data_IF_344276583917
#
_entry.id   IF_344276583917
#
_cell.length_a   1.000
_cell.length_b   1.000
_cell.length_c   1.000
_cell.angle_alpha   90.00
_cell.angle_beta   90.00
_cell.angle_gamma   90.00
#
_symmetry.space_group_name_H-M   'P 1'
#
loop_
_entity.id
_entity.type
_entity.pdbx_description
1 polymer ?
#
# COMPACT_ATOMS: atom_id res chain seq x y z
N UNK A 1 29.44 9.70 47.21
CA UNK A 1 28.24 10.77 47.29
C UNK A 1 27.26 10.52 46.55
N UNK A 2 26.17 10.60 46.40
CA UNK A 2 25.07 10.29 45.46
C UNK A 2 24.85 11.05 44.88
N UNK A 3 24.95 11.47 43.85
CA UNK A 3 24.67 12.84 43.12
C UNK A 3 22.86 12.38 42.33
N UNK A 4 21.49 12.78 43.30
CA UNK A 4 20.46 12.34 42.86
C UNK A 4 20.13 13.06 41.20
N UNK A 5 20.47 14.29 41.56
CA UNK A 5 19.85 15.64 39.77
C UNK A 5 20.82 14.39 38.40
N UNK A 6 21.84 13.73 38.98
CA UNK A 6 22.50 12.92 37.50
C UNK A 6 21.35 12.01 37.26
N UNK A 7 20.85 11.22 37.90
CA UNK A 7 19.83 10.23 37.38
C UNK A 7 18.52 10.50 36.53
N UNK A 8 17.84 11.90 37.71
CA UNK A 8 16.75 12.25 36.39
C UNK A 8 17.34 12.81 35.16
N UNK A 9 18.28 13.23 34.90
CA UNK A 9 18.86 14.14 33.79
C UNK A 9 18.74 12.74 33.12
N UNK A 10 19.88 11.78 33.33
CA UNK A 10 19.69 10.81 32.80
C UNK A 10 18.48 9.92 32.09
N UNK A 11 17.74 9.91 33.07
CA UNK A 11 16.23 8.94 32.73
C UNK A 11 15.24 9.93 31.40
N UNK A 12 15.39 11.17 31.83
CA UNK A 12 14.99 12.30 30.90
C UNK A 12 15.59 12.27 29.35
N UNK A 13 16.98 12.55 29.35
CA UNK A 13 17.02 12.12 28.14
C UNK A 13 17.03 10.83 27.31
N UNK A 14 16.95 9.50 28.50
CA UNK A 14 15.95 8.31 27.65
C UNK A 14 15.03 8.64 27.21
N UNK A 15 14.01 8.77 27.99
CA UNK A 15 12.62 9.41 27.62
C UNK A 15 12.33 10.08 26.18
N UNK A 16 13.40 11.18 26.16
CA UNK A 16 13.31 12.40 24.94
C UNK A 16 13.64 11.12 23.82
N UNK A 17 14.62 10.12 24.11
CA UNK A 17 15.19 9.29 22.96
C UNK A 17 14.36 8.42 22.04
N UNK A 18 13.40 7.79 23.36
CA UNK A 18 12.00 6.92 23.35
C UNK A 18 11.03 7.76 22.59
N UNK A 19 10.95 8.91 22.67
CA UNK A 19 9.60 9.74 22.01
C UNK A 19 10.30 10.44 20.90
N UNK A 20 11.47 10.55 20.33
CA UNK A 20 12.11 10.37 19.11
C UNK A 20 11.95 9.62 18.08
N UNK A 21 12.21 8.56 18.62
CA UNK A 21 12.48 7.11 17.97
C UNK A 21 11.12 6.92 17.47
N UNK A 22 10.27 7.06 18.27
CA UNK A 22 8.13 6.66 18.07
C UNK A 22 8.16 7.48 16.89
N UNK A 23 8.45 8.48 16.89
CA UNK A 23 7.73 9.57 15.93
C UNK A 23 8.94 9.52 14.73
N UNK A 24 10.35 9.05 14.32
CA UNK A 24 11.00 8.24 13.82
C UNK A 24 9.94 7.21 13.26
N UNK A 25 9.75 6.07 13.52
CA UNK A 25 8.79 5.04 13.31
C UNK A 25 7.54 4.99 12.66
N UNK A 26 6.47 6.05 13.06
CA UNK A 26 5.81 6.56 12.78
C UNK A 26 5.87 7.46 11.16
N UNK A 27 6.54 8.24 10.81
CA UNK A 27 6.84 8.83 10.02
C UNK A 27 7.35 7.69 9.04
N UNK A 28 8.36 7.24 9.45
CA UNK A 28 8.87 5.89 8.47
C UNK A 28 7.90 4.96 8.28
N UNK A 29 7.08 4.38 8.82
CA UNK A 29 5.64 3.63 8.49
C UNK A 29 4.28 3.93 7.70
N UNK A 30 4.23 5.65 8.23
CA UNK A 30 3.30 6.20 6.93
C UNK A 30 4.31 6.29 5.28
N UNK A 31 5.62 6.78 5.15
CA UNK A 31 5.86 6.65 3.93
C UNK A 31 6.02 5.42 3.22
N UNK A 32 6.51 4.20 4.13
CA UNK A 32 6.16 2.99 3.47
C UNK A 32 5.05 2.62 3.76
N UNK A 33 3.65 3.11 4.05
CA UNK A 33 2.29 2.39 3.52
C UNK A 33 1.86 3.55 2.28
N UNK A 34 2.45 4.84 1.74
CA UNK A 34 1.82 5.76 0.98
C UNK A 34 3.18 5.16 0.05
N UNK A 35 4.52 4.65 -0.12
CA UNK A 35 4.97 4.55 -1.30
C UNK A 35 4.38 3.18 -1.98
N UNK A 36 3.92 2.03 -0.60
CA UNK A 36 2.99 1.02 -1.34
C UNK A 36 1.71 1.34 -1.87
N UNK A 37 0.99 2.48 -1.66
CA UNK A 37 -0.14 3.10 -2.32
C UNK A 37 0.29 3.68 -3.75
N UNK A 38 1.35 4.04 -3.58
CA UNK A 38 1.83 4.98 -4.87
C UNK A 38 2.41 4.26 -6.21
N UNK A 39 3.12 2.72 -5.70
CA UNK A 39 3.19 2.21 -6.97
C UNK A 39 2.25 0.52 -6.93
N UNK A 40 1.26 1.32 -7.84
CA UNK A 40 0.58 -0.12 -8.50
C UNK A 40 1.22 -0.70 -9.53
N UNK A 41 1.66 -1.68 -9.75
CA UNK A 41 2.54 -2.05 -10.81
C UNK A 41 2.28 -2.10 -12.53
N UNK A 42 0.24 -1.50 -12.23
CA UNK A 42 0.19 -1.33 -13.52
C UNK A 42 -0.01 0.18 -13.74
N UNK A 43 -0.41 0.41 -14.97
CA UNK A 43 -0.94 1.87 -15.80
C UNK A 43 -2.22 1.84 -16.07
N UNK A 44 -2.85 2.93 -16.04
CA UNK A 44 -4.05 3.29 -17.02
C UNK A 44 -3.63 2.72 -18.43
N UNK A 45 -4.53 2.00 -19.04
CA UNK A 45 -4.44 1.52 -20.43
C UNK A 45 -3.57 -0.16 -20.55
N UNK A 46 -3.17 -0.16 -19.35
CA UNK A 46 -2.51 -1.69 -19.17
C UNK A 46 -3.35 -2.29 -19.56
N UNK A 47 -3.10 -4.07 -20.30
CA UNK A 47 -4.41 -4.74 -20.52
C UNK A 47 -3.54 -5.90 -19.38
N UNK A 48 -4.54 -6.66 -18.84
CA UNK A 48 -4.37 -7.22 -17.61
C UNK A 48 -5.44 -8.35 -17.17
N UNK A 49 -5.05 -9.30 -16.81
CA UNK A 49 -6.02 -10.35 -16.58
C UNK A 49 -6.00 -10.78 -14.91
N UNK A 50 -7.79 -10.36 -14.51
CA UNK A 50 -7.71 -11.18 -12.74
C UNK A 50 -8.41 -12.14 -12.70
N UNK A 51 -8.05 -12.82 -12.09
CA UNK A 51 -8.07 -13.77 -11.49
C UNK A 51 -9.36 -14.20 -10.59
N UNK A 52 -10.60 -14.08 -10.36
CA UNK A 52 -12.30 -14.02 -9.76
C UNK A 52 -12.35 -15.43 -8.64
N UNK A 53 -12.20 -15.84 -8.01
CA UNK A 53 -12.18 -17.47 -7.46
C UNK A 53 -13.99 -17.69 -7.51
N UNK A 54 -14.73 -16.71 -7.78
CA UNK A 54 -16.32 -16.08 -8.02
C UNK A 54 -16.64 -16.61 -9.30
N UNK A 55 -16.16 -15.82 -9.98
CA UNK A 55 -17.00 -15.11 -11.55
C UNK A 55 -15.39 -15.50 -12.38
N UNK A 56 -14.81 -15.98 -12.38
CA UNK A 56 -13.87 -16.83 -12.94
C UNK A 56 -12.55 -15.79 -13.87
N UNK A 57 -11.54 -15.90 -14.32
CA UNK A 57 -10.87 -14.98 -15.11
C UNK A 57 -11.32 -14.27 -15.75
N UNK A 58 -11.19 -12.95 -15.80
CA UNK A 58 -11.81 -11.92 -15.88
C UNK A 58 -10.46 -10.76 -16.88
N UNK A 59 -10.33 -10.39 -18.49
CA UNK A 59 -9.32 -9.97 -19.23
C UNK A 59 -10.22 -8.35 -19.47
N UNK A 60 -9.25 -7.53 -19.52
CA UNK A 60 -9.14 -6.00 -19.95
C UNK A 60 -7.71 -5.41 -19.48
N UNK A 61 -8.68 -3.72 -19.52
CA UNK A 61 -8.24 -2.62 -19.93
C UNK A 61 -8.00 -2.02 -18.44
N UNK A 62 -6.55 -1.70 -18.01
CA UNK A 62 -7.17 -0.80 -16.75
C UNK A 62 -7.39 0.33 -16.86
N UNK A 63 -8.53 0.73 -16.41
CA UNK A 63 -9.23 1.90 -16.43
C UNK A 63 -8.79 3.00 -15.03
N UNK A 64 -9.18 2.97 -14.02
CA UNK A 64 -8.67 3.27 -12.63
C UNK A 64 -7.97 2.90 -11.91
N UNK A 65 -6.83 3.60 -10.81
CA UNK A 65 -6.08 3.30 -9.71
C UNK A 65 -6.16 3.71 -8.97
N UNK A 66 -6.74 3.12 -7.57
CA UNK A 66 -7.25 3.58 -6.55
C UNK A 66 -6.40 2.83 -5.58
N UNK A 67 -5.73 3.37 -5.31
CA UNK A 67 -4.79 2.96 -3.98
C UNK A 67 -4.15 1.18 -4.45
N UNK A 68 -4.62 0.29 -3.68
CA UNK A 68 -4.98 -1.25 -3.85
C UNK A 68 -5.32 -1.80 -4.75
N UNK A 69 -6.99 -1.41 -5.56
CA UNK A 69 -7.23 -1.23 -5.86
C UNK A 69 -6.93 -0.97 -7.54
N UNK A 70 -7.73 -1.77 -8.70
CA UNK A 70 -7.43 -1.74 -10.16
C UNK A 70 -8.58 -2.05 -10.53
N UNK A 71 -9.41 -1.29 -10.78
CA UNK A 71 -10.41 -0.74 -11.87
C UNK A 71 -10.01 -1.58 -13.18
N UNK A 72 -10.51 -2.82 -13.52
CA UNK A 72 -10.88 -3.23 -15.08
C UNK A 72 -11.77 -3.07 -15.72
N UNK A 73 -11.55 -2.60 -17.28
CA UNK A 73 -13.00 -2.04 -18.28
C UNK A 73 -12.86 -3.34 -18.85
N UNK A 74 -13.63 -4.70 -18.48
CA UNK A 74 -13.34 -5.77 -19.03
C UNK A 74 -13.88 -6.02 -20.79
N UNK A 75 -13.44 -6.92 -20.93
CA UNK A 75 -13.96 -7.15 -23.13
C UNK A 75 -14.67 -8.06 -23.03
N UNK A 76 -14.86 -9.07 -22.19
CA UNK A 76 -15.45 -10.48 -22.51
C UNK A 76 -15.63 -11.29 -20.81
N UNK A 77 -17.30 -11.49 -20.26
CA UNK A 77 -18.05 -11.44 -20.96
C UNK A 77 -19.41 -10.41 -21.43
N UNK A 78 -18.83 -9.36 -20.39
CA UNK A 78 -20.18 -8.18 -20.23
C UNK A 78 -18.75 -6.97 -20.50
N UNK A 79 -18.38 -7.24 -21.46
CA UNK A 79 -17.62 -5.60 -22.39
C UNK A 79 -18.27 -4.65 -21.75
N UNK A 80 -17.35 -3.74 -21.33
CA UNK A 80 -17.38 -2.75 -21.05
C UNK A 80 -17.71 -2.15 -19.81
N UNK A 81 -18.32 -3.25 -18.73
CA UNK A 81 -18.28 -3.27 -17.26
C UNK A 81 -16.60 -2.97 -16.59
N UNK A 82 -17.05 -1.70 -15.27
CA UNK A 82 -15.83 -1.47 -14.75
C UNK A 82 -15.82 -2.61 -13.38
N UNK A 83 -14.68 -3.74 -13.00
CA UNK A 83 -14.78 -4.47 -11.98
C UNK A 83 -13.15 -4.02 -11.29
N UNK A 84 -13.74 -4.38 -10.29
CA UNK A 84 -12.38 -3.56 -9.23
C UNK A 84 -12.06 -5.30 -8.45
N UNK A 85 -10.49 -5.04 -8.68
CA UNK A 85 -9.38 -5.66 -8.47
C UNK A 85 -8.37 -5.56 -7.38
N UNK A 86 -8.06 -6.28 -6.28
CA UNK A 86 -6.51 -5.90 -5.55
C UNK A 86 -5.60 -6.37 -7.09
N UNK A 87 -4.66 -5.22 -6.95
CA UNK A 87 -3.62 -5.53 -7.59
C UNK A 87 -2.39 -6.67 -7.59
N UNK A 88 -2.77 -7.33 -6.93
CA UNK A 88 -2.15 -8.53 -6.55
C UNK A 88 -2.92 -9.92 -7.46
N UNK A 89 -3.76 -9.83 -7.50
CA UNK A 89 -4.65 -10.38 -8.12
C UNK A 89 -4.59 -10.55 -9.61
N UNK A 90 -3.86 -9.42 -10.09
CA UNK A 90 -3.98 -9.14 -11.26
C UNK A 90 -2.68 -9.84 -12.25
N UNK A 91 -2.81 -10.09 -13.35
CA UNK A 91 -1.43 -10.74 -14.11
C UNK A 91 -1.19 -10.33 -15.45
N UNK A 92 -0.65 -9.60 -16.02
CA UNK A 92 -0.08 -9.81 -17.32
C UNK A 92 -0.29 -10.73 -17.99
N UNK A 93 -0.99 -11.05 -19.27
CA UNK A 93 -1.45 -12.40 -19.98
C UNK A 93 -0.29 -12.70 -20.88
N UNK A 94 0.88 -12.00 -20.55
CA UNK A 94 2.01 -12.29 -21.48
C UNK A 94 3.22 -11.93 -20.49
#
# INVERSE_FOLDING_TARGET
MFDPYSRHAARMRKQRRHALASRLCQIFTRAATQAKSTASPFKVGDYVAGDDPFNGSQEGVVAVIKGPSIGLRTVVPRGGTLVYYDYRQLRRPW
#
